data_IF_103826196937
#
_entry.id   IF_103826196937
#
_cell.length_a   1.000
_cell.length_b   1.000
_cell.length_c   1.000
_cell.angle_alpha   90.00
_cell.angle_beta   90.00
_cell.angle_gamma   90.00
#
_symmetry.space_group_name_H-M   'P 1'
#
loop_
_entity.id
_entity.type
_entity.pdbx_description
1 polymer ?
#
# COMPACT_ATOMS: atom_id res chain seq x y z
N UNK A 1 6.43 32.03 4.62
CA UNK A 1 6.58 31.23 6.07
C UNK A 1 5.79 30.32 6.17
N UNK A 2 4.29 30.18 6.32
CA UNK A 2 3.73 29.04 6.72
C UNK A 2 3.26 28.12 5.06
N UNK A 3 3.12 28.37 4.16
CA UNK A 3 3.18 27.28 2.75
C UNK A 3 4.75 26.70 2.61
N UNK A 4 5.74 27.32 3.22
CA UNK A 4 6.70 26.87 2.66
C UNK A 4 7.69 25.63 3.98
N UNK A 5 6.68 26.20 5.31
CA UNK A 5 6.65 24.74 6.20
C UNK A 5 5.76 23.47 6.19
N UNK A 6 4.14 23.82 5.66
CA UNK A 6 3.60 23.01 5.66
C UNK A 6 3.61 22.13 4.51
N UNK A 7 3.64 22.31 3.12
CA UNK A 7 3.73 21.67 1.89
C UNK A 7 4.89 20.72 2.40
N UNK A 8 6.03 20.99 2.38
CA UNK A 8 7.15 20.01 2.90
C UNK A 8 6.99 18.66 3.92
N UNK A 9 6.17 19.43 5.18
CA UNK A 9 5.75 18.13 6.32
C UNK A 9 4.82 17.33 5.50
N UNK A 10 3.87 17.88 4.72
CA UNK A 10 2.63 17.36 3.96
C UNK A 10 3.09 15.74 3.25
N UNK A 11 4.16 16.39 3.09
CA UNK A 11 4.60 15.35 1.73
C UNK A 11 5.73 14.50 2.71
N UNK A 12 6.33 14.47 3.41
CA UNK A 12 7.05 13.88 4.42
C UNK A 12 6.00 12.91 4.86
N UNK A 13 4.95 13.48 5.84
CA UNK A 13 3.77 12.56 6.28
C UNK A 13 3.59 11.63 5.54
N UNK A 14 3.23 11.84 3.93
CA UNK A 14 3.00 10.45 3.44
C UNK A 14 3.73 9.64 3.38
N UNK A 15 4.78 9.87 2.91
CA UNK A 15 5.86 9.19 2.74
C UNK A 15 6.56 8.20 4.02
N UNK A 16 6.48 8.88 4.93
CA UNK A 16 6.61 7.85 6.06
C UNK A 16 5.22 7.09 6.33
N UNK A 17 4.44 7.46 6.25
CA UNK A 17 3.14 6.29 6.25
C UNK A 17 3.21 5.15 5.20
N UNK A 18 4.20 5.57 4.40
CA UNK A 18 4.24 4.14 4.03
C UNK A 18 4.51 2.94 4.39
N UNK A 19 5.30 3.13 5.15
CA UNK A 19 6.47 2.44 6.12
C UNK A 19 5.77 1.33 6.69
N UNK A 20 4.87 1.48 7.76
CA UNK A 20 3.61 1.14 8.31
C UNK A 20 2.97 0.03 7.41
N UNK A 21 2.18 0.82 6.14
CA UNK A 21 1.55 0.36 5.28
C UNK A 21 2.37 -0.87 4.88
N UNK A 22 3.30 -0.98 4.41
CA UNK A 22 4.32 -2.13 3.94
C UNK A 22 4.23 -3.29 4.77
N UNK A 23 5.27 -3.04 5.86
CA UNK A 23 5.28 -3.73 6.95
C UNK A 23 3.88 -4.63 7.10
N UNK A 24 2.85 -4.14 7.43
CA UNK A 24 1.51 -4.75 7.81
C UNK A 24 1.06 -6.06 6.35
N UNK A 25 1.28 -5.10 5.12
CA UNK A 25 1.09 -5.82 3.84
C UNK A 25 1.98 -7.41 4.39
N UNK A 26 3.35 -6.80 4.60
CA UNK A 26 4.40 -8.32 4.70
C UNK A 26 3.71 -8.76 5.69
N UNK A 27 3.52 -9.04 7.11
CA UNK A 27 2.94 -9.93 8.14
C UNK A 27 1.79 -10.20 7.13
N UNK A 28 1.06 -9.95 7.17
CA UNK A 28 -0.41 -10.71 6.16
C UNK A 28 0.25 -11.67 5.48
N UNK A 29 1.21 -11.33 4.18
CA UNK A 29 1.54 -12.41 3.22
C UNK A 29 2.05 -13.36 3.98
N UNK A 30 3.37 -12.84 5.21
CA UNK A 30 3.71 -14.27 5.80
C UNK A 30 2.87 -14.92 7.17
N UNK A 31 1.86 -14.40 7.22
CA UNK A 31 0.23 -15.29 8.10
C UNK A 31 0.23 -16.38 7.18
N UNK A 32 -0.54 -15.53 6.07
CA UNK A 32 -1.29 -16.29 4.69
C UNK A 32 -0.32 -17.59 4.31
N UNK A 33 0.73 -17.24 4.00
CA UNK A 33 1.73 -17.93 3.52
C UNK A 33 1.99 -19.07 4.13
N UNK A 34 2.45 -19.30 5.77
CA UNK A 34 2.34 -19.33 6.82
C UNK A 34 0.64 -20.87 6.68
N UNK A 35 -0.50 -19.88 6.83
CA UNK A 35 -1.46 -20.69 6.53
C UNK A 35 -1.25 -22.14 5.22
N UNK A 36 -1.49 -21.69 4.29
CA UNK A 36 -1.08 -22.10 2.90
C UNK A 36 -0.20 -23.22 3.03
N UNK A 37 0.44 -22.96 3.59
CA UNK A 37 1.42 -24.26 3.90
C UNK A 37 1.30 -25.59 4.68
N UNK A 38 0.42 -25.02 5.94
CA UNK A 38 -0.14 -26.12 6.95
C UNK A 38 -1.04 -26.48 6.35
N UNK A 39 -2.11 -26.23 5.58
CA UNK A 39 -3.25 -26.79 4.94
C UNK A 39 -2.86 -27.35 3.54
N UNK A 40 -1.48 -27.48 3.19
CA UNK A 40 -1.09 -28.32 2.14
C UNK A 40 -1.80 -27.89 0.70
N UNK A 41 -1.95 -26.35 0.63
CA UNK A 41 -2.41 -26.07 -0.60
C UNK A 41 -2.06 -25.59 -1.69
N UNK A 42 -0.54 -25.98 -1.24
CA UNK A 42 0.50 -25.11 -1.71
C UNK A 42 0.87 -25.26 -3.30
N UNK A 43 0.34 -26.79 -4.00
CA UNK A 43 0.74 -27.16 -5.09
C UNK A 43 -0.45 -27.03 -6.14
N UNK A 44 -1.63 -26.58 -5.84
CA UNK A 44 -2.39 -25.65 -6.69
C UNK A 44 -2.02 -24.51 -7.04
N UNK A 45 -2.33 -24.86 -8.87
CA UNK A 45 -1.31 -23.56 -9.92
C UNK A 45 -1.84 -22.58 -9.49
N UNK A 46 -3.53 -22.53 -9.57
CA UNK A 46 -4.51 -21.37 -9.48
C UNK A 46 -4.29 -20.18 -8.54
N UNK A 47 -3.99 -20.83 -6.77
CA UNK A 47 -3.59 -20.39 -6.23
C UNK A 47 -2.59 -19.71 -5.82
N UNK A 48 -0.74 -20.46 -6.84
CA UNK A 48 0.51 -19.82 -7.10
C UNK A 48 0.01 -18.97 -7.84
N UNK A 49 -0.59 -18.54 -8.97
CA UNK A 49 -0.57 -17.59 -10.10
C UNK A 49 -1.37 -16.41 -8.89
N UNK A 50 -2.47 -16.98 -8.42
CA UNK A 50 -2.90 -15.19 -7.28
C UNK A 50 -1.97 -15.05 -6.31
N UNK A 51 -1.17 -15.99 -5.58
CA UNK A 51 -0.41 -15.24 -4.50
C UNK A 51 1.34 -14.60 -5.26
N UNK A 52 1.53 -15.16 -6.17
CA UNK A 52 2.59 -14.43 -7.19
C UNK A 52 2.48 -13.07 -7.53
N UNK A 53 1.28 -13.07 -7.89
CA UNK A 53 0.38 -11.98 -8.33
C UNK A 53 0.19 -10.82 -7.40
N UNK A 54 0.10 -11.19 -6.29
CA UNK A 54 -0.28 -10.52 -4.87
C UNK A 54 1.61 -10.10 -4.59
N UNK A 55 2.13 -10.75 -4.47
CA UNK A 55 3.93 -11.00 -4.17
C UNK A 55 4.24 -9.80 -4.80
N UNK A 56 4.05 -10.09 -6.80
CA UNK A 56 4.92 -8.81 -7.69
C UNK A 56 3.92 -7.14 -7.09
N UNK A 57 2.56 -7.04 -6.20
CA UNK A 57 2.61 -6.18 -6.17
C UNK A 57 2.70 -5.63 -4.80
N UNK A 58 3.36 -6.32 -3.83
CA UNK A 58 3.55 -6.09 -2.78
C UNK A 58 5.20 -5.25 -3.02
N UNK A 59 6.35 -5.97 -3.58
CA UNK A 59 7.53 -5.44 -4.33
C UNK A 59 7.30 -4.18 -5.23
N UNK A 60 6.11 -4.20 -5.81
CA UNK A 60 6.15 -2.87 -6.69
C UNK A 60 5.71 -1.77 -5.80
N UNK A 61 4.59 -1.89 -4.40
CA UNK A 61 4.52 -1.30 -3.48
C UNK A 61 6.03 -0.77 -2.87
N UNK A 62 6.92 -1.34 -2.36
CA UNK A 62 7.84 -1.48 -1.97
C UNK A 62 9.14 -0.27 -2.64
N UNK A 63 9.01 -0.95 -3.93
CA UNK A 63 9.76 0.58 -4.52
C UNK A 63 9.43 1.56 -4.81
N UNK A 64 8.02 1.47 -4.74
CA UNK A 64 7.33 3.34 -4.99
C UNK A 64 7.80 3.70 -3.47
N UNK A 65 7.87 3.08 -2.42
CA UNK A 65 7.82 3.60 -1.47
C UNK A 65 9.52 4.17 -1.15
N UNK A 66 10.38 3.07 -1.17
CA UNK A 66 11.76 3.77 -1.41
C UNK A 66 12.10 4.89 -2.25
N UNK A 67 11.37 4.82 -3.26
CA UNK A 67 11.65 6.09 -4.43
C UNK A 67 11.22 7.21 -3.90
N UNK A 68 9.91 7.26 -3.19
CA UNK A 68 9.26 8.50 -3.21
C UNK A 68 10.08 9.07 -1.82
N UNK A 69 10.52 7.89 -0.58
CA UNK A 69 11.41 8.46 0.27
C UNK A 69 12.98 8.74 0.01
N UNK A 70 13.87 8.20 -0.99
CA UNK A 70 14.98 8.58 -1.63
C UNK A 70 14.26 9.99 -2.82
N UNK A 71 13.65 10.12 -2.66
CA UNK A 71 13.05 11.68 -3.19
C UNK A 71 13.23 12.97 -1.85
N UNK A 72 12.90 12.46 -1.26
CA UNK A 72 13.06 13.44 0.22
C UNK A 72 13.94 13.92 0.36
N UNK A 73 15.08 12.61 0.79
CA UNK A 73 16.48 12.45 1.40
C UNK A 73 17.09 13.23 0.35
N UNK A 74 16.97 13.34 -1.28
CA UNK A 74 18.01 13.77 -2.34
C UNK A 74 17.29 15.59 -2.18
N UNK A 75 16.19 15.85 -1.68
CA UNK A 75 15.68 16.98 -1.82
C UNK A 75 15.38 17.03 -3.39
N UNK A 76 14.98 15.93 -4.30
CA UNK A 76 14.57 15.96 -5.48
C UNK A 76 13.17 16.45 -5.94
N UNK A 77 12.46 16.47 -7.16
CA UNK A 77 11.20 16.15 -7.35
C UNK A 77 10.35 15.67 -6.53
N UNK A 78 9.06 16.53 -6.54
CA UNK A 78 7.85 16.01 -5.35
C UNK A 78 7.54 14.57 -5.31
N UNK A 79 7.61 14.24 -4.29
CA UNK A 79 7.53 12.33 -3.94
C UNK A 79 5.34 12.46 -4.44
N UNK A 80 4.78 12.69 -4.40
CA UNK A 80 3.68 13.31 -4.46
C UNK A 80 2.76 12.43 -5.78
N UNK A 81 3.50 12.26 -6.90
CA UNK A 81 2.95 11.53 -8.05
C UNK A 81 2.63 9.90 -7.21
N UNK A 82 3.68 9.88 -6.80
CA UNK A 82 4.36 8.11 -6.24
C UNK A 82 3.53 7.87 -5.28
N UNK A 83 3.19 9.01 -4.15
CA UNK A 83 1.71 8.50 -3.27
C UNK A 83 0.84 8.44 -3.81
N UNK A 84 0.33 9.27 -4.63
CA UNK A 84 -0.49 8.90 -5.03
C UNK A 84 -1.18 7.38 -5.62
N UNK A 85 0.01 6.79 -6.58
CA UNK A 85 0.35 5.81 -7.00
C UNK A 85 0.10 4.59 -6.16
N UNK A 86 1.31 4.97 -4.48
CA UNK A 86 1.27 4.31 -4.09
C UNK A 86 -0.12 3.97 -3.05
N UNK A 87 -0.99 4.72 -2.93
CA UNK A 87 -2.12 4.74 -2.27
C UNK A 87 -3.37 4.18 -3.01
N UNK A 88 -3.21 3.67 -4.52
CA UNK A 88 -3.94 3.01 -5.07
C UNK A 88 -3.64 1.70 -5.26
N UNK A 89 -2.45 1.54 -5.62
CA UNK A 89 -2.28 0.10 -5.77
C UNK A 89 -2.11 -0.57 -4.06
N UNK A 90 -2.13 0.10 -3.06
CA UNK A 90 -2.40 -0.38 -1.80
C UNK A 90 -3.66 -1.01 -1.50
N UNK A 91 -4.84 0.27 -2.21
CA UNK A 91 -6.41 -0.29 -1.91
C UNK A 91 -6.55 -1.60 -2.91
N UNK A 92 -5.60 -1.81 -4.01
CA UNK A 92 -5.60 -2.98 -4.84
C UNK A 92 -5.26 -4.18 -4.09
N UNK A 93 -4.33 -4.26 -3.71
CA UNK A 93 -3.53 -5.22 -2.49
C UNK A 93 -4.41 -5.73 -1.55
N UNK A 94 -5.00 -4.73 -0.70
CA UNK A 94 -5.95 -5.05 1.04
C UNK A 94 -7.21 -5.98 -0.39
N UNK A 95 -7.76 -5.40 -1.46
CA UNK A 95 -8.61 -5.74 -1.93
C UNK A 95 -8.58 -7.63 -2.49
N UNK A 96 -7.26 -7.74 -2.83
CA UNK A 96 -6.64 -8.76 -3.76
C UNK A 96 -6.05 -9.95 -2.92
N UNK A 97 -5.86 -9.32 -2.02
CA UNK A 97 -5.74 -10.39 -0.18
C UNK A 97 -6.46 -11.05 0.27
N UNK A 98 -7.46 -9.60 0.90
CA UNK A 98 -8.74 -10.57 1.21
C UNK A 98 -9.79 -11.23 0.99
N UNK A 99 -9.71 -11.35 -0.82
CA UNK A 99 -10.75 -12.14 -1.63
C UNK A 99 -9.54 -13.41 -2.05
N UNK A 100 -8.65 -13.04 -1.87
CA UNK A 100 -7.79 -14.64 -1.64
C UNK A 100 -8.16 -15.47 -0.65
N UNK A 101 -8.00 -14.57 0.80
CA UNK A 101 -7.82 -15.25 1.95
C UNK A 101 -9.62 -16.11 1.89
N UNK A 102 -10.58 -15.06 1.18
CA UNK A 102 -12.17 -15.95 0.96
C UNK A 102 -11.80 -16.57 0.21
N UNK A 103 -11.87 -16.76 -1.03
CA UNK A 103 -11.85 -17.81 -2.16
C UNK A 103 -11.60 -18.76 -1.57
N UNK A 104 -10.10 -19.01 -1.34
CA UNK A 104 -9.39 -20.30 -0.90
C UNK A 104 -9.86 -20.86 0.27
N UNK A 105 -10.81 -20.18 1.14
CA UNK A 105 -10.87 -20.22 2.99
C UNK A 105 -9.82 -20.37 3.81
N UNK A 106 -8.80 -19.89 3.59
CA UNK A 106 -7.88 -19.86 3.89
C UNK A 106 -7.99 -19.95 5.61
N UNK A 107 -7.56 -20.93 6.32
CA UNK A 107 -8.03 -20.53 8.06
C UNK A 107 -7.09 -18.86 8.27
N UNK A 108 -7.91 -18.06 8.81
CA UNK A 108 -6.70 -16.51 9.11
C UNK A 108 -6.77 -16.45 10.54
N UNK A 109 -5.32 -16.63 10.76
CA UNK A 109 -5.16 -16.53 12.54
C UNK A 109 -6.02 -14.43 12.60
N UNK A 110 -6.41 -14.97 14.14
CA UNK A 110 -7.03 -13.30 14.35
C UNK A 110 -5.80 -11.97 13.89
N UNK A 111 -4.41 -12.03 14.66
CA UNK A 111 -3.29 -10.89 14.23
C UNK A 111 -3.68 -10.80 12.53
N UNK A 112 -4.34 -11.91 11.65
CA UNK A 112 -4.32 -10.94 10.35
C UNK A 112 -5.58 -9.95 10.48
N UNK A 113 -6.70 -10.71 10.85
CA UNK A 113 -7.80 -9.47 11.18
C UNK A 113 -7.63 -8.30 11.79
N UNK A 114 -6.57 -8.23 12.98
CA UNK A 114 -6.47 -6.88 13.13
C UNK A 114 -5.54 -6.31 12.61
N UNK A 115 -4.36 -7.15 11.86
CA UNK A 115 -3.70 -6.22 10.78
C UNK A 115 -4.79 -5.46 9.55
N UNK A 116 -5.61 -5.98 9.12
CA UNK A 116 -6.67 -5.45 7.57
C UNK A 116 -7.20 -4.21 8.39
N UNK A 117 -7.55 -4.54 9.95
CA UNK A 117 -8.48 -3.60 10.22
C UNK A 117 -7.59 -2.42 10.58
N UNK A 118 -6.55 -2.50 10.92
CA UNK A 118 -5.10 -1.11 10.97
C UNK A 118 -4.94 -0.44 9.74
N UNK A 119 -4.83 -1.21 8.69
CA UNK A 119 -4.28 -1.23 7.40
C UNK A 119 -5.43 -0.45 6.73
N UNK A 120 -6.64 -0.80 6.69
CA UNK A 120 -8.03 0.14 6.30
C UNK A 120 -7.84 1.03 6.99
N UNK A 121 -7.88 1.00 8.31
CA UNK A 121 -7.89 2.57 9.43
C UNK A 121 -6.76 3.73 8.70
N UNK A 122 -5.51 2.82 7.87
CA UNK A 122 -4.70 3.57 7.80
C UNK A 122 -4.68 4.28 6.19
N UNK A 123 -5.21 3.54 5.74
CA UNK A 123 -5.84 3.53 3.90
C UNK A 123 -6.86 4.72 4.14
N UNK A 124 -7.58 4.59 4.78
CA UNK A 124 -8.44 6.28 5.14
C UNK A 124 -8.06 7.21 5.13
N UNK A 125 -7.08 6.90 6.39
CA UNK A 125 -6.38 8.38 6.17
C UNK A 125 -5.91 9.13 5.62
N UNK A 126 -4.64 8.31 4.71
CA UNK A 126 -4.23 8.58 3.33
C UNK A 126 -5.30 9.23 2.57
N UNK A 127 -6.55 8.75 1.62
CA UNK A 127 -6.88 8.54 1.06
C UNK A 127 -7.47 10.20 0.73
N UNK A 128 -8.13 10.31 2.18
CA UNK A 128 -9.12 11.70 1.77
C UNK A 128 -7.51 12.98 1.71
N UNK A 129 -6.81 12.86 2.08
CA UNK A 129 -5.28 13.99 1.56
C UNK A 129 -4.93 13.97 0.36
N UNK A 130 -4.71 12.65 0.41
CA UNK A 130 -4.15 11.94 -1.58
C UNK A 130 -5.37 12.83 -2.73
N UNK A 131 -6.39 12.39 -2.66
CA UNK A 131 -7.09 12.63 -3.13
C UNK A 131 -7.70 14.18 -3.66
N UNK A 132 -7.65 15.32 -2.35
CA UNK A 132 -7.68 16.65 -2.60
C UNK A 132 -6.58 17.00 -3.49
N UNK A 133 -5.25 16.44 -3.06
CA UNK A 133 -3.63 16.79 -4.02
C UNK A 133 -3.96 16.24 -5.56
N UNK A 134 -4.28 15.34 -5.74
CA UNK A 134 -4.81 14.63 -7.45
C UNK A 134 -5.60 15.42 -7.91
N UNK A 135 -6.93 16.26 -7.40
CA UNK A 135 -7.86 17.22 -7.74
C UNK A 135 -7.45 18.55 -8.05
N UNK A 136 -6.16 19.14 -7.41
CA UNK A 136 -5.42 20.30 -7.52
C UNK A 136 -4.67 19.82 -8.76
N UNK A 137 -3.98 19.00 -8.79
CA UNK A 137 -2.78 18.25 -9.89
C UNK A 137 -3.72 18.45 -10.91
N UNK A 138 -5.13 17.77 -10.88
CA UNK A 138 -5.59 18.09 -12.56
C UNK A 138 -5.94 19.59 -12.79
N UNK A 139 -6.75 20.33 -11.62
CA UNK A 139 -7.08 21.19 -12.28
C UNK A 139 -6.25 22.47 -12.82
N UNK A 140 -4.69 21.97 -12.12
CA UNK A 140 -3.67 22.83 -12.71
C UNK A 140 -3.31 22.36 -14.15
N UNK A 141 -3.42 21.50 -14.36
CA UNK A 141 -3.81 20.84 -15.40
C UNK A 141 -4.50 20.78 -17.00
N UNK A 142 -5.94 21.32 -16.06
CA UNK A 142 -6.98 21.35 -17.67
C UNK A 142 -6.54 22.78 -17.58
N UNK A 143 -6.15 23.83 -16.89
CA UNK A 143 -6.39 24.81 -16.99
C UNK A 143 -4.87 25.75 -17.77
N UNK A 144 -4.07 24.83 -17.92
CA UNK A 144 -2.97 25.41 -19.22
C UNK A 144 -3.48 25.13 -20.32
#
# INVERSE_FOLDING_TARGET
AWQDIVVPLGEIEDVVMTGPMLGGMAAQLDLLAAAIRINSMSTDRALQGEWGALSALWQTLRIIAYEAAGRLDRGGGSPLPLGITFARLAAEFHADIAQLSERWKIPVPDQYTDLQRDMESLGVLQKRRLQIRQEKIGATLLKN
#
